data_IF_492584848733
#
_entry.id   IF_492584848733
#
_cell.length_a   1.000
_cell.length_b   1.000
_cell.length_c   1.000
_cell.angle_alpha   90.00
_cell.angle_beta   90.00
_cell.angle_gamma   90.00
#
_symmetry.space_group_name_H-M   'P 1'
#
loop_
_entity.id
_entity.type
_entity.pdbx_description
1 polymer ?
#
# COMPACT_ATOMS: atom_id res chain seq x y z
N UNK A 1 3.93 -19.15 -24.83
CA UNK A 1 5.03 -19.65 -23.64
C UNK A 1 5.07 -21.07 -23.97
N UNK A 2 5.77 -21.92 -23.35
CA UNK A 2 6.00 -23.66 -23.36
C UNK A 2 5.44 -23.54 -22.06
N UNK A 3 4.52 -24.12 -21.64
CA UNK A 3 3.69 -24.86 -20.40
C UNK A 3 4.62 -25.65 -19.16
N UNK A 4 5.71 -26.39 -19.93
CA UNK A 4 6.39 -26.96 -19.00
C UNK A 4 8.30 -26.28 -18.48
N UNK A 5 8.10 -25.46 -18.88
CA UNK A 5 9.63 -24.87 -18.95
C UNK A 5 10.15 -24.73 -16.98
N UNK A 6 8.84 -24.51 -16.02
CA UNK A 6 9.04 -24.44 -14.82
C UNK A 6 8.73 -25.62 -14.19
N UNK A 7 8.30 -26.69 -15.18
CA UNK A 7 7.72 -28.06 -14.35
C UNK A 7 8.78 -28.50 -13.09
N UNK A 8 8.27 -28.71 -12.16
CA UNK A 8 8.65 -28.80 -10.56
C UNK A 8 9.69 -28.19 -10.05
N UNK A 9 9.98 -27.04 -10.99
CA UNK A 9 10.81 -25.87 -10.17
C UNK A 9 11.29 -25.79 -8.92
N UNK A 10 9.69 -25.56 -8.45
CA UNK A 10 9.24 -25.16 -6.35
C UNK A 10 9.58 -26.71 -5.85
N UNK A 11 9.21 -27.87 -6.72
CA UNK A 11 8.42 -28.76 -6.06
C UNK A 11 9.46 -28.88 -4.37
N UNK A 12 10.69 -29.48 -4.85
CA UNK A 12 11.70 -29.02 -3.56
C UNK A 12 11.40 -28.29 -2.38
N UNK A 13 11.05 -27.11 -3.14
CA UNK A 13 10.93 -26.19 -1.72
C UNK A 13 9.35 -26.34 -0.99
N UNK A 14 8.22 -26.57 -2.00
CA UNK A 14 6.76 -27.16 -1.35
C UNK A 14 6.59 -28.36 -0.60
N UNK A 15 7.36 -29.60 -1.27
CA UNK A 15 7.71 -30.62 -0.16
C UNK A 15 8.29 -30.33 0.87
N UNK A 16 9.24 -29.24 1.57
CA UNK A 16 9.73 -28.80 2.15
C UNK A 16 8.68 -28.02 3.43
N UNK A 17 8.45 -27.05 2.56
CA UNK A 17 7.60 -26.48 3.52
C UNK A 17 6.23 -27.51 3.91
N UNK A 18 5.53 -28.50 3.24
CA UNK A 18 4.53 -28.92 3.63
C UNK A 18 4.86 -30.21 4.42
N UNK A 19 6.17 -30.64 4.71
CA UNK A 19 7.11 -31.58 5.84
C UNK A 19 6.81 -30.71 6.79
N UNK A 20 7.46 -29.71 6.60
CA UNK A 20 7.43 -28.62 8.27
C UNK A 20 6.23 -28.24 9.05
N UNK A 21 5.04 -28.42 7.96
CA UNK A 21 3.52 -27.94 8.52
C UNK A 21 2.77 -28.79 9.13
N UNK A 22 3.39 -30.61 8.91
CA UNK A 22 2.94 -31.78 9.75
C UNK A 22 3.05 -31.43 10.91
N UNK A 23 4.31 -30.76 11.61
CA UNK A 23 4.29 -30.95 13.26
C UNK A 23 4.37 -29.71 13.49
N UNK A 24 4.17 -28.43 12.60
CA UNK A 24 4.08 -27.12 13.33
C UNK A 24 3.06 -26.12 12.47
N UNK A 25 2.23 -24.92 13.62
CA UNK A 25 1.60 -24.68 12.62
C UNK A 25 1.93 -23.73 11.95
N UNK A 26 1.18 -23.04 10.39
CA UNK A 26 1.43 -22.34 10.23
C UNK A 26 0.02 -20.91 10.03
N UNK A 27 0.43 -19.76 10.84
CA UNK A 27 -0.56 -18.93 11.21
C UNK A 27 -0.89 -17.89 10.01
N UNK A 28 -1.70 -17.14 9.79
CA UNK A 28 -2.02 -16.34 8.32
C UNK A 28 -2.50 -15.13 8.97
N UNK A 29 -1.85 -14.05 8.81
CA UNK A 29 -2.77 -13.03 9.47
C UNK A 29 -3.60 -12.64 8.07
N UNK A 30 -5.01 -12.83 8.09
CA UNK A 30 -5.98 -12.46 6.84
C UNK A 30 -5.85 -11.33 6.58
N UNK A 31 -5.56 -10.08 7.18
CA UNK A 31 -5.79 -8.71 7.18
C UNK A 31 -6.79 -8.23 6.66
N UNK A 32 -7.75 -8.53 7.59
CA UNK A 32 -9.29 -8.68 7.21
C UNK A 32 -10.23 -8.95 8.59
N UNK A 33 -11.24 -9.18 8.52
CA UNK A 33 -12.17 -9.43 10.06
C UNK A 33 -12.09 -11.26 10.40
N UNK A 34 -11.35 -11.76 9.80
CA UNK A 34 -10.83 -13.39 10.61
C UNK A 34 -8.97 -13.16 11.38
N UNK A 35 -8.88 -12.01 11.26
CA UNK A 35 -7.67 -12.25 12.02
C UNK A 35 -6.45 -13.12 11.61
N UNK A 36 -5.73 -13.55 12.73
CA UNK A 36 -5.32 -14.86 12.50
C UNK A 36 -5.37 -16.15 12.49
N UNK A 37 -5.35 -17.02 11.41
CA UNK A 37 -5.91 -18.35 10.90
C UNK A 37 -4.69 -19.25 11.10
N UNK A 38 -5.10 -20.45 11.72
CA UNK A 38 -3.72 -21.36 11.44
C UNK A 38 -4.24 -22.29 10.44
N UNK A 39 -3.23 -22.94 9.92
CA UNK A 39 -2.91 -23.97 9.11
C UNK A 39 -2.25 -25.08 10.03
N UNK A 40 -2.48 -26.41 9.20
CA UNK A 40 -1.93 -27.40 9.48
C UNK A 40 -1.68 -28.56 8.29
N UNK A 41 -0.91 -28.95 7.84
CA UNK A 41 -0.43 -30.43 7.25
C UNK A 41 -0.80 -31.43 7.68
N UNK A 42 -2.11 -31.98 7.55
CA UNK A 42 -2.97 -33.23 7.91
C UNK A 42 -2.40 -34.99 7.37
N UNK A 43 -2.59 -35.45 7.62
CA UNK A 43 -2.30 -37.41 6.91
C UNK A 43 -2.98 -37.49 5.73
N UNK A 44 -4.06 -36.75 4.82
CA UNK A 44 -4.25 -36.43 3.82
C UNK A 44 -2.97 -35.43 2.83
N UNK A 45 -2.31 -35.22 3.00
CA UNK A 45 -1.15 -34.32 2.86
C UNK A 45 -2.53 -32.79 2.59
N UNK A 46 -3.11 -32.40 2.93
CA UNK A 46 -3.49 -30.98 2.95
C UNK A 46 -3.41 -30.20 4.25
N UNK A 47 -2.64 -28.90 3.30
CA UNK A 47 -2.64 -27.67 4.41
C UNK A 47 -3.61 -27.16 4.66
N UNK A 48 -4.86 -27.51 5.98
CA UNK A 48 -5.90 -26.96 6.54
C UNK A 48 -6.02 -26.47 7.56
N UNK A 49 -7.30 -25.41 7.16
CA UNK A 49 -7.62 -24.23 8.41
C UNK A 49 -8.64 -23.98 8.69
N UNK A 50 -8.47 -25.03 9.42
CA UNK A 50 -9.95 -25.68 10.72
C UNK A 50 -11.14 -25.96 9.45
N UNK A 51 -12.31 -25.54 9.66
CA UNK A 51 -13.27 -25.33 8.66
C UNK A 51 -13.53 -24.66 7.87
N UNK A 52 -12.26 -23.63 7.55
CA UNK A 52 -12.46 -22.32 6.62
C UNK A 52 -12.46 -23.25 4.81
N UNK A 53 -11.27 -24.41 5.29
CA UNK A 53 -10.88 -24.95 3.96
C UNK A 53 -9.21 -25.22 3.82
N UNK A 54 -9.21 -25.91 2.88
CA UNK A 54 -7.55 -26.48 2.49
C UNK A 54 -7.15 -26.20 1.11
N UNK A 55 -5.90 -26.41 1.19
CA UNK A 55 -4.70 -25.84 0.36
C UNK A 55 -4.09 -27.41 0.04
N UNK A 56 -4.01 -27.86 -1.45
CA UNK A 56 -2.96 -29.18 -1.80
C UNK A 56 -2.02 -27.91 -2.34
N UNK A 57 -0.81 -29.37 -2.56
CA UNK A 57 0.61 -28.55 -3.06
C UNK A 57 0.61 -27.80 -4.10
N UNK A 58 0.87 -26.87 -4.00
CA UNK A 58 0.62 -25.65 -5.71
C UNK A 58 2.03 -26.69 -6.44
N UNK A 59 1.80 -26.49 -7.90
CA UNK A 59 2.85 -26.50 -8.78
C UNK A 59 3.36 -24.99 -8.84
N UNK A 60 4.37 -24.82 -9.79
CA UNK A 60 5.52 -23.88 -10.37
C UNK A 60 4.25 -22.88 -10.57
N UNK A 61 3.20 -23.11 -12.18
CA UNK A 61 2.64 -22.64 -12.46
C UNK A 61 1.34 -21.75 -11.65
N UNK A 62 0.84 -23.17 -10.46
CA UNK A 62 0.12 -21.94 -9.29
C UNK A 62 0.92 -21.03 -8.24
N UNK A 63 2.18 -21.24 -8.30
CA UNK A 63 2.65 -20.15 -7.78
C UNK A 63 3.06 -19.05 -8.33
N UNK A 64 3.32 -19.24 -9.31
CA UNK A 64 4.27 -17.94 -10.51
C UNK A 64 2.26 -17.12 -10.70
N UNK A 65 1.33 -17.96 -11.15
CA UNK A 65 0.57 -17.02 -11.66
C UNK A 65 -0.88 -16.32 -10.55
N UNK A 66 -0.74 -17.16 -9.07
CA UNK A 66 -1.72 -16.89 -8.10
C UNK A 66 -2.88 -17.41 -8.53
N UNK A 67 -3.29 -18.33 -9.46
CA UNK A 67 -4.58 -18.48 -10.09
C UNK A 67 -5.20 -19.21 -10.86
N UNK A 68 -4.64 -20.68 -10.17
CA UNK A 68 -4.79 -22.03 -10.55
C UNK A 68 -4.64 -22.79 -9.61
N UNK A 69 -4.70 -24.09 -9.83
CA UNK A 69 -4.99 -25.28 -8.50
C UNK A 69 -5.11 -24.74 -7.69
N UNK A 70 -5.07 -24.63 -6.28
CA UNK A 70 -4.60 -24.44 -5.01
C UNK A 70 -5.38 -22.58 -4.88
N UNK A 71 -5.14 -22.09 -5.77
CA UNK A 71 -5.44 -20.17 -5.91
C UNK A 71 -6.14 -20.04 -6.81
N UNK A 72 -7.27 -21.13 -7.50
CA UNK A 72 -7.91 -20.64 -8.81
C UNK A 72 -9.37 -20.50 -8.38
N UNK A 73 -9.87 -20.88 -6.81
CA UNK A 73 -11.10 -20.99 -6.70
C UNK A 73 -11.23 -21.74 -5.31
N UNK A 74 -12.57 -21.19 -4.39
CA UNK A 74 -13.07 -21.93 -3.14
C UNK A 74 -13.89 -21.92 -3.17
N UNK A 75 -14.41 -23.75 -2.98
CA UNK A 75 -15.61 -24.04 -3.07
C UNK A 75 -16.78 -23.58 -2.25
N UNK A 76 -15.93 -23.25 -0.82
CA UNK A 76 -16.73 -22.34 1.03
C UNK A 76 -15.75 -21.50 1.06
N UNK A 77 -16.30 -20.39 2.25
CA UNK A 77 -15.55 -20.00 2.36
C UNK A 77 -14.57 -18.37 1.71
N UNK A 78 -15.36 -18.44 0.40
CA UNK A 78 -13.94 -18.08 -0.87
C UNK A 78 -13.44 -16.42 -0.41
N UNK A 79 -14.03 -15.64 0.16
CA UNK A 79 -13.62 -14.25 0.74
C UNK A 79 -12.25 -14.78 1.49
N UNK A 80 -12.53 -15.84 3.08
CA UNK A 80 -11.82 -16.06 3.65
C UNK A 80 -10.61 -16.86 2.92
N UNK A 81 -10.96 -18.03 2.29
CA UNK A 81 -10.01 -18.55 1.46
C UNK A 81 -8.98 -17.64 0.63
N UNK A 82 -9.54 -16.88 0.21
CA UNK A 82 -8.66 -15.83 -0.95
C UNK A 82 -7.86 -14.99 -0.07
N UNK A 83 -8.54 -14.70 0.80
CA UNK A 83 -7.44 -13.83 2.24
C UNK A 83 -6.15 -14.52 2.14
N UNK A 84 -6.28 -15.72 2.57
CA UNK A 84 -5.18 -16.94 3.33
C UNK A 84 -4.90 -17.14 1.96
N UNK A 85 -5.19 -17.56 1.09
CA UNK A 85 -4.61 -17.89 -0.34
C UNK A 85 -3.33 -16.96 -1.18
N UNK A 86 -3.75 -15.82 -1.12
CA UNK A 86 -3.19 -14.82 -1.33
C UNK A 86 -1.95 -14.44 -0.36
N UNK A 87 -1.68 -14.77 0.89
CA UNK A 87 -0.74 -14.64 1.78
C UNK A 87 0.13 -15.82 1.72
N UNK A 88 -0.26 -16.83 1.39
CA UNK A 88 0.66 -18.45 1.39
C UNK A 88 1.25 -18.18 -0.44
N UNK A 89 0.51 -17.30 -1.77
CA UNK A 89 0.95 -17.42 -2.72
C UNK A 89 2.16 -16.16 -2.79
N UNK A 90 2.16 -15.12 -1.55
CA UNK A 90 2.86 -14.28 -1.96
C UNK A 90 4.49 -15.00 -1.11
N UNK A 91 4.55 -15.49 0.14
CA UNK A 91 5.11 -15.92 1.12
C UNK A 91 5.92 -17.57 0.24
N UNK A 92 4.98 -17.64 -0.82
CA UNK A 92 5.84 -19.14 -1.73
C UNK A 92 6.59 -18.03 -2.81
N UNK A 93 6.41 -17.29 -3.29
CA UNK A 93 7.29 -16.10 -4.16
C UNK A 93 8.21 -15.68 -3.49
N UNK A 94 8.09 -15.26 -2.35
CA UNK A 94 9.37 -14.69 -1.95
C UNK A 94 10.15 -15.77 -0.83
N UNK A 95 9.87 -17.30 -1.25
CA UNK A 95 10.17 -17.87 -0.29
C UNK A 95 10.54 -17.96 1.15
N UNK A 96 9.58 -17.27 1.57
CA UNK A 96 9.77 -17.40 3.30
C UNK A 96 8.95 -18.35 4.68
N UNK A 97 8.05 -19.17 3.60
CA UNK A 97 7.26 -19.90 4.60
C UNK A 97 8.23 -21.06 5.58
N UNK A 98 9.60 -21.18 5.12
CA UNK A 98 10.29 -21.87 5.78
C UNK A 98 11.34 -20.81 6.24
N UNK A 99 11.50 -20.07 6.86
CA UNK A 99 11.94 -19.05 7.67
C UNK A 99 10.71 -18.22 8.57
N UNK A 100 9.33 -17.99 8.00
CA UNK A 100 8.71 -17.42 8.80
C UNK A 100 7.41 -18.34 8.50
N UNK A 101 7.00 -18.94 9.62
CA UNK A 101 5.43 -19.36 10.11
C UNK A 101 4.54 -18.63 10.38
N UNK A 102 4.56 -16.78 10.59
CA UNK A 102 3.47 -15.96 10.74
C UNK A 102 3.82 -15.30 9.43
N UNK A 103 2.57 -15.44 8.73
CA UNK A 103 2.36 -14.68 7.11
C UNK A 103 1.04 -13.52 7.26
N UNK A 104 1.46 -12.61 6.51
CA UNK A 104 2.91 -12.03 6.40
C UNK A 104 3.45 -11.14 7.92
N UNK A 105 3.61 -11.78 8.91
CA UNK A 105 3.76 -10.93 10.26
C UNK A 105 5.10 -11.18 10.48
N UNK A 106 5.57 -10.37 10.55
CA UNK A 106 7.24 -10.15 10.55
C UNK A 106 8.07 -11.02 9.16
N UNK A 107 7.38 -10.53 8.37
CA UNK A 107 8.33 -10.79 7.10
C UNK A 107 9.37 -9.33 7.17
N UNK A 108 10.56 -9.51 6.41
CA UNK A 108 11.52 -8.50 6.35
C UNK A 108 11.67 -8.54 4.67
N UNK A 109 12.12 -7.55 4.27
CA UNK A 109 12.33 -7.46 2.94
C UNK A 109 13.85 -8.38 2.65
N UNK A 110 15.11 -7.67 3.84
CA UNK A 110 15.85 -8.54 3.64
C UNK A 110 15.67 -10.48 3.48
N UNK A 111 14.88 -11.02 4.29
CA UNK A 111 14.57 -11.97 4.35
C UNK A 111 14.15 -12.67 2.97
N UNK A 112 13.56 -11.84 2.11
CA UNK A 112 12.98 -12.25 0.64
C UNK A 112 13.80 -12.72 -0.19
N UNK A 113 13.41 -14.31 -0.98
CA UNK A 113 14.33 -14.65 -2.24
C UNK A 113 15.05 -14.92 -1.38
N UNK A 114 15.68 -15.49 -0.16
CA UNK A 114 16.96 -16.41 0.33
C UNK A 114 17.17 -17.99 -0.07
N UNK A 115 15.40 -18.45 -0.50
CA UNK A 115 16.10 -19.66 -0.71
C UNK A 115 16.43 -19.92 -2.77
N UNK A 116 17.01 -21.23 -2.60
CA UNK A 116 17.47 -21.06 -3.91
C UNK A 116 16.66 -21.10 -4.81
N UNK A 117 15.22 -22.30 -4.36
CA UNK A 117 13.79 -21.96 -5.22
C UNK A 117 12.74 -20.71 -4.84
N UNK A 118 13.60 -19.59 -5.54
CA UNK A 118 12.09 -18.55 -5.19
C UNK A 118 11.72 -18.03 -6.79
N UNK A 119 10.84 -16.81 -6.94
CA UNK A 119 10.39 -16.14 -7.84
C UNK A 119 12.02 -15.26 -8.05
N UNK A 120 12.79 -15.80 -9.00
CA UNK A 120 14.15 -15.06 -9.17
C UNK A 120 13.49 -13.61 -10.24
N UNK A 121 12.62 -13.66 -11.07
CA UNK A 121 11.90 -12.88 -12.19
C UNK A 121 11.60 -11.43 -11.09
N UNK A 122 10.69 -11.89 -10.23
CA UNK A 122 10.70 -10.92 -8.72
C UNK A 122 11.96 -10.67 -8.25
N UNK A 123 12.56 -11.26 -7.80
CA UNK A 123 13.55 -10.86 -6.94
C UNK A 123 14.63 -10.09 -7.74
N UNK A 124 14.39 -10.10 -8.83
CA UNK A 124 15.38 -9.02 -10.08
C UNK A 124 14.57 -7.74 -9.73
N UNK A 125 13.49 -7.58 -10.21
CA UNK A 125 12.60 -6.63 -10.88
C UNK A 125 12.66 -5.82 -9.36
N UNK A 126 12.58 -6.53 -8.20
CA UNK A 126 12.94 -5.41 -7.05
C UNK A 126 14.55 -4.95 -6.78
N UNK A 127 15.38 -6.09 -6.80
CA UNK A 127 16.63 -5.42 -6.90
C UNK A 127 17.04 -4.23 -8.15
N UNK A 128 16.49 -4.01 -9.08
CA UNK A 128 16.81 -3.31 -10.10
C UNK A 128 15.62 -2.01 -9.96
N UNK A 129 14.85 -1.98 -8.92
CA UNK A 129 13.54 -0.49 -9.14
C UNK A 129 14.81 -0.03 -8.09
N UNK A 130 14.68 1.34 -8.51
CA UNK A 130 15.14 2.66 -7.23
C UNK A 130 14.67 2.78 -5.87
N UNK A 131 13.68 2.23 -5.47
CA UNK A 131 13.01 2.24 -4.36
C UNK A 131 13.02 0.98 -3.98
N UNK A 132 13.38 -0.34 -4.64
CA UNK A 132 12.94 -2.02 -4.03
C UNK A 132 11.50 -2.01 -4.21
N UNK A 133 10.51 -1.81 -4.80
CA UNK A 133 9.50 -1.55 -4.95
C UNK A 133 8.70 -1.68 -6.25
N UNK A 134 7.56 -2.70 -6.42
CA UNK A 134 6.97 -2.67 -7.92
C UNK A 134 6.35 -3.88 -8.01
N UNK A 135 5.29 -4.58 -8.73
CA UNK A 135 4.28 -5.54 -9.24
C UNK A 135 5.01 -6.42 -10.09
N UNK A 136 5.53 -7.17 -9.42
CA UNK A 136 6.25 -8.67 -10.05
C UNK A 136 5.63 -9.55 -9.30
N UNK A 137 4.55 -10.07 -9.07
CA UNK A 137 3.49 -11.19 -8.50
C UNK A 137 2.28 -10.73 -8.57
N UNK A 138 1.27 -11.23 -8.92
CA UNK A 138 -0.72 -11.09 -7.72
C UNK A 138 -0.97 -10.56 -7.13
N UNK A 139 -0.18 -10.83 -6.22
CA UNK A 139 -0.22 -10.59 -4.45
C UNK A 139 1.41 -9.64 -4.15
N UNK A 140 1.82 -9.16 -4.68
CA UNK A 140 3.19 -8.44 -4.40
C UNK A 140 3.13 -6.97 -3.62
N UNK A 141 1.67 -6.87 -3.65
CA UNK A 141 1.14 -6.32 -2.45
C UNK A 141 0.74 -6.35 -0.96
N UNK A 142 1.02 -7.61 -0.57
CA UNK A 142 0.91 -8.43 0.61
C UNK A 142 2.47 -8.63 1.41
N UNK A 143 1.94 -7.21 2.48
CA UNK A 143 3.16 -6.76 3.07
C UNK A 143 2.61 -6.60 4.32
N UNK A 144 4.00 -7.11 5.63
CA UNK A 144 3.73 -6.37 6.85
C UNK A 144 2.92 -5.22 7.21
N UNK A 145 1.55 -4.85 8.31
CA UNK A 145 0.95 -4.43 8.34
C UNK A 145 1.84 -3.38 9.00
N UNK A 146 2.96 -3.38 9.98
CA UNK A 146 3.66 -2.41 10.11
C UNK A 146 4.42 -2.01 9.49
N UNK A 147 5.00 -2.19 8.50
CA UNK A 147 5.04 -1.24 7.00
C UNK A 147 4.26 -0.65 6.84
N UNK A 148 3.03 -0.65 6.60
CA UNK A 148 2.36 0.36 6.02
C UNK A 148 1.91 1.32 6.96
N UNK A 149 1.81 1.15 8.57
CA UNK A 149 1.08 1.94 9.59
C UNK A 149 2.68 3.11 9.63
N UNK A 150 3.68 2.18 9.82
CA UNK A 150 5.16 3.26 10.04
C UNK A 150 5.08 3.92 8.66
N UNK A 151 5.08 3.82 7.74
CA UNK A 151 5.24 4.52 6.42
C UNK A 151 3.91 5.30 6.65
N UNK A 152 2.60 5.49 6.57
CA UNK A 152 1.77 6.37 6.90
C UNK A 152 1.92 7.22 7.77
N UNK A 153 2.55 6.81 8.81
CA UNK A 153 3.13 8.17 9.81
C UNK A 153 4.48 9.01 9.28
N UNK A 154 5.65 8.18 8.67
CA UNK A 154 6.48 8.43 7.96
C UNK A 154 5.97 10.28 7.06
N UNK A 155 5.04 9.54 6.08
CA UNK A 155 4.40 10.88 5.18
C UNK A 155 3.36 11.30 6.08
N UNK A 156 3.00 11.20 6.91
CA UNK A 156 2.55 12.44 7.97
C UNK A 156 3.23 13.69 8.56
N UNK A 157 4.59 12.84 9.26
CA UNK A 157 5.26 13.87 9.53
C UNK A 157 6.29 14.57 8.67
N UNK A 158 6.22 13.90 7.41
CA UNK A 158 6.85 14.81 6.42
C UNK A 158 5.92 16.29 5.87
N UNK A 159 4.52 15.41 5.87
CA UNK A 159 3.63 16.60 5.39
C UNK A 159 3.71 17.56 6.56
N UNK A 160 3.47 17.24 7.68
CA UNK A 160 3.83 18.00 9.14
C UNK A 160 4.78 19.00 8.71
N UNK A 161 5.88 18.73 8.51
CA UNK A 161 7.24 19.55 8.27
C UNK A 161 7.04 19.88 7.02
N UNK A 162 6.72 20.35 6.14
CA UNK A 162 6.43 21.06 4.54
C UNK A 162 5.59 22.09 5.09
N UNK A 163 4.21 21.75 5.23
CA UNK A 163 3.78 22.89 6.14
C UNK A 163 4.14 24.11 7.12
N UNK A 164 4.94 23.57 7.82
CA UNK A 164 5.51 24.36 9.07
C UNK A 164 6.40 25.62 8.42
N UNK A 165 7.62 25.01 7.40
CA UNK A 165 8.53 26.32 6.66
C UNK A 165 7.81 27.09 5.81
N UNK A 166 6.22 26.42 5.10
CA UNK A 166 5.55 27.50 4.05
C UNK A 166 5.19 28.19 5.33
N UNK A 167 4.93 28.11 6.33
CA UNK A 167 3.57 28.97 7.23
C UNK A 167 4.94 30.27 7.82
N UNK A 168 6.15 29.57 7.76
CA UNK A 168 7.43 30.34 8.47
C UNK A 168 7.93 31.15 7.16
N UNK A 169 7.66 30.94 5.87
CA UNK A 169 8.25 32.09 5.19
C UNK A 169 7.04 32.94 5.07
N UNK A 170 5.81 32.75 4.77
CA UNK A 170 4.80 33.82 4.64
C UNK A 170 4.59 34.28 5.60
N UNK A 171 5.23 34.38 7.35
CA UNK A 171 5.28 35.34 8.46
C UNK A 171 6.59 35.81 8.21
N UNK A 172 7.88 35.48 7.71
CA UNK A 172 9.24 35.91 6.70
C UNK A 172 8.47 37.17 6.17
N UNK A 173 7.93 37.30 5.06
CA UNK A 173 7.14 37.64 4.07
C UNK A 173 6.20 39.04 4.66
N UNK A 174 5.29 38.47 5.69
CA UNK A 174 4.18 39.51 6.66
C UNK A 174 4.83 40.79 6.98
N UNK A 175 6.50 40.19 7.81
CA UNK A 175 7.28 40.98 8.59
C UNK A 175 8.24 41.70 7.98
N UNK A 176 8.77 41.49 7.00
CA UNK A 176 9.90 41.84 5.71
C UNK A 176 8.46 43.20 5.12
N UNK A 177 6.82 43.26 5.06
CA UNK A 177 6.72 44.29 4.61
C UNK A 177 6.56 45.52 5.72
N UNK A 178 6.47 45.27 6.86
CA UNK A 178 5.88 46.18 7.76
C UNK A 178 7.15 47.10 8.45
N UNK A 179 8.00 47.27 7.48
CA UNK A 179 9.75 48.09 7.95
C UNK A 179 10.16 49.10 6.44
N UNK A 180 9.35 50.16 6.55
CA UNK A 180 9.52 51.26 5.88
C UNK A 180 8.01 52.23 6.30
N UNK A 181 7.84 52.53 7.63
CA UNK A 181 7.62 54.56 7.76
C UNK A 181 7.96 55.16 8.01
N UNK A 182 9.10 55.85 7.21
CA UNK A 182 9.60 57.11 7.56
C UNK A 182 8.40 57.95 7.65
N UNK A 183 8.45 58.60 9.29
CA UNK A 183 7.65 59.72 9.65
C UNK A 183 7.89 60.81 9.13
N UNK A 184 7.83 61.90 8.22
CA UNK A 184 7.51 62.68 7.45
C UNK A 184 6.74 64.22 8.31
N UNK A 185 7.63 64.48 8.74
CA UNK A 185 7.33 66.30 9.71
C UNK A 185 6.64 66.80 8.65
N UNK A 186 5.19 67.77 9.09
CA UNK A 186 4.62 68.36 8.63
C UNK A 186 5.36 70.02 8.00
N UNK A 187 4.80 70.49 6.89
CA UNK A 187 4.66 71.68 6.22
C UNK A 187 3.76 72.45 5.37
N UNK A 188 3.26 73.54 5.86
CA UNK A 188 2.13 74.08 5.60
C UNK A 188 1.91 74.83 4.05
N UNK A 189 1.60 74.86 3.43
CA UNK A 189 0.90 75.37 2.08
C UNK A 189 -0.74 75.54 1.51
N UNK A 190 -1.39 75.99 1.74
CA UNK A 190 -2.64 77.07 1.33
C UNK A 190 -2.62 76.92 -0.02
N UNK A 191 -3.89 76.31 -1.32
CA UNK A 191 -4.13 77.20 -2.21
C UNK A 191 -5.57 76.49 -2.66
N UNK A 192 -6.41 77.38 -2.58
CA UNK A 192 -7.36 77.56 -3.50
C UNK A 192 -8.21 76.10 -4.41
N UNK A 193 -9.02 75.83 -4.30
CA UNK A 193 -10.65 75.61 -4.73
C UNK A 193 -10.99 75.56 -6.65
N UNK A 194 -11.13 74.38 -7.08
CA UNK A 194 -12.66 74.30 -7.97
C UNK A 194 -13.36 73.10 -7.43
N UNK A 195 -14.40 73.66 -7.69
CA UNK A 195 -15.48 72.77 -7.81
C UNK A 195 -15.66 71.54 -9.08
N UNK A 196 -16.16 70.22 -8.87
CA UNK A 196 -16.68 69.72 -9.82
C UNK A 196 -17.92 68.58 -9.48
N UNK A 197 -19.34 68.69 -10.07
CA UNK A 197 -20.10 67.63 -9.15
C UNK A 197 -20.17 65.95 -9.87
N UNK A 198 -20.25 64.60 -8.79
CA UNK A 198 -20.37 63.56 -9.64
C UNK A 198 -20.51 62.59 -8.58
N UNK A 199 -22.01 62.54 -8.27
CA UNK A 199 -22.97 61.64 -7.54
C UNK A 199 -22.50 60.05 -8.70
N UNK A 200 -22.78 59.08 -7.83
CA UNK A 200 -23.54 58.09 -8.11
C UNK A 200 -23.01 56.93 -7.26
N UNK A 201 -24.03 56.24 -6.13
CA UNK A 201 -24.41 54.91 -5.86
C UNK A 201 -23.44 53.58 -5.45
N UNK A 202 -23.39 52.82 -4.47
CA UNK A 202 -23.66 52.23 -3.73
C UNK A 202 -23.96 50.59 -4.33
N UNK A 203 -23.70 49.77 -3.91
CA UNK A 203 -23.99 48.91 -2.88
C UNK A 203 -22.97 47.20 -1.95
N UNK A 204 -23.03 47.03 -1.05
CA UNK A 204 -23.53 45.86 -0.07
C UNK A 204 -23.73 45.17 -0.94
N UNK A 205 -23.68 44.00 -0.29
CA UNK A 205 -22.93 43.34 0.75
C UNK A 205 -23.39 41.80 0.64
N UNK A 206 -22.54 41.34 2.29
CA UNK A 206 -22.69 39.87 2.49
C UNK A 206 -22.63 38.79 1.28
N UNK A 207 -21.81 36.99 1.72
CA UNK A 207 -21.50 36.67 3.29
C UNK A 207 -21.72 35.72 2.98
N UNK A 208 -20.67 34.76 3.74
CA UNK A 208 -20.55 33.50 4.22
C UNK A 208 -21.30 32.32 3.93
N UNK A 209 -20.99 31.32 3.34
CA UNK A 209 -21.24 29.83 4.11
C UNK A 209 -20.26 28.55 3.61
N UNK A 210 -19.96 27.71 4.40
CA UNK A 210 -19.27 26.43 4.37
C UNK A 210 -20.42 26.14 3.75
N UNK A 211 -20.21 24.72 3.62
CA UNK A 211 -21.03 23.54 2.83
C UNK A 211 -20.05 22.23 3.15
N UNK A 212 -19.59 21.46 3.77
CA UNK A 212 -19.40 19.90 4.05
C UNK A 212 -19.80 19.19 3.15
N UNK A 213 -19.45 18.14 2.86
CA UNK A 213 -19.66 16.88 2.67
C UNK A 213 -18.95 16.00 1.83
N UNK A 214 -18.23 15.05 2.28
CA UNK A 214 -17.84 13.35 2.06
C UNK A 214 -17.99 13.44 0.62
N UNK A 215 -17.31 12.40 -0.31
CA UNK A 215 -17.33 11.56 -0.99
C UNK A 215 -16.27 11.23 -1.69
N UNK A 216 -15.62 9.59 -0.95
CA UNK A 216 -15.19 8.29 -2.10
C UNK A 216 -14.78 8.10 -2.81
N UNK A 217 -13.57 8.35 -2.80
CA UNK A 217 -12.74 8.37 -4.03
C UNK A 217 -12.85 6.57 -4.56
N UNK A 218 -13.73 6.20 -4.96
CA UNK A 218 -13.52 4.84 -5.76
C UNK A 218 -12.67 4.95 -7.48
N UNK A 219 -11.52 4.97 -7.29
CA UNK A 219 -10.75 4.79 -8.34
C UNK A 219 -10.96 3.32 -8.89
N UNK A 220 -11.81 3.32 -10.64
CA UNK A 220 -11.90 2.37 -10.88
C UNK A 220 -11.17 2.89 -12.26
N UNK A 221 -10.32 1.32 -12.45
CA UNK A 221 -9.42 1.24 -13.74
C UNK A 221 -10.29 0.79 -14.70
N UNK A 222 -10.13 1.23 -16.09
CA UNK A 222 -11.48 1.00 -16.93
C UNK A 222 -10.17 -0.24 -17.68
N UNK A 223 -10.80 -1.20 -17.61
CA UNK A 223 -10.61 -2.35 -18.58
C UNK A 223 -10.91 -1.65 -20.13
N UNK A 224 -9.97 -1.76 -20.88
CA UNK A 224 -9.83 -1.89 -22.21
C UNK A 224 -8.59 -1.66 -22.77
N UNK A 225 -7.65 -2.65 -22.90
CA UNK A 225 -6.94 -2.92 -24.07
C UNK A 225 -6.99 -4.91 -24.52
N UNK A 226 -7.72 -5.25 -25.75
CA UNK A 226 -7.24 -6.39 -26.26
C UNK A 226 -7.66 -6.28 -27.26
N UNK A 227 -6.31 -6.23 -28.17
CA UNK A 227 -6.52 -5.93 -29.37
C UNK A 227 -5.12 -6.03 -30.26
#
# INVERSE_FOLDING_TARGET
MQPSLFDGYFQPYVNAVWDRYRSADLTINTQAQWGDVKGRVGSDNLLTFGDVGSFTQPSARDIFSCSTGPFGGYPKNQAEMGAIGARIAAAFNRSTLLTNDQQPQGERVDDYYRDVRTNHYSRICHEVSPDGRGYAFPYDDVELIAYIEAEAEAEESLRRMKTRDDDEEDEGRRRGRRGTTTRKTRDDGNKHNTRDDGNKHNTRDDGNKHNTRDDNVRLRIPLDVVG
#
